data_IF_325278760496
#
_entry.id   IF_325278760496
#
_cell.length_a   1.000
_cell.length_b   1.000
_cell.length_c   1.000
_cell.angle_alpha   90.00
_cell.angle_beta   90.00
_cell.angle_gamma   90.00
#
_symmetry.space_group_name_H-M   'P 1'
#
loop_
_entity.id
_entity.type
_entity.pdbx_description
1 polymer ?
#
# COMPACT_ATOMS: atom_id res chain seq x y z
N UNK A 1 11.35 10.95 -11.44
CA UNK A 1 9.76 9.85 -11.81
C UNK A 1 9.14 11.10 -12.34
N UNK A 2 8.31 10.97 -13.81
CA UNK A 2 7.55 11.96 -13.93
C UNK A 2 6.27 11.39 -13.23
N UNK A 3 5.62 12.91 -13.62
CA UNK A 3 4.36 12.82 -12.46
C UNK A 3 3.41 12.85 -13.80
N UNK A 4 1.96 12.16 -13.50
CA UNK A 4 1.20 11.97 -14.80
C UNK A 4 0.19 13.35 -14.67
N UNK A 5 -0.39 13.53 -15.92
CA UNK A 5 -1.09 14.60 -15.81
C UNK A 5 -2.78 14.19 -15.05
N UNK A 6 -3.38 14.95 -14.32
CA UNK A 6 -4.70 14.56 -14.06
C UNK A 6 -5.90 13.63 -14.47
N UNK A 7 -5.49 13.56 -15.57
CA UNK A 7 -6.78 13.07 -17.02
C UNK A 7 -6.06 11.39 -17.04
N UNK A 8 -3.92 11.37 -17.43
CA UNK A 8 -3.85 9.85 -16.87
C UNK A 8 -4.10 9.61 -15.54
N UNK A 9 -4.11 10.09 -14.63
CA UNK A 9 -4.60 9.05 -13.46
C UNK A 9 -5.72 8.88 -13.17
N UNK A 10 -6.85 9.58 -13.88
CA UNK A 10 -8.17 9.31 -14.13
C UNK A 10 -8.39 8.52 -14.54
N UNK A 11 -7.93 8.19 -15.83
CA UNK A 11 -7.69 7.09 -16.83
C UNK A 11 -7.16 5.53 -15.89
N UNK A 12 -6.66 5.91 -15.20
CA UNK A 12 -5.38 4.87 -14.69
C UNK A 12 -6.56 4.12 -13.16
N UNK A 13 -7.03 5.15 -12.87
CA UNK A 13 -7.98 4.51 -11.51
C UNK A 13 -9.12 3.95 -12.27
N UNK A 14 -10.03 4.37 -13.24
CA UNK A 14 -10.90 3.72 -14.09
C UNK A 14 -10.24 2.33 -14.78
N UNK A 15 -9.12 2.14 -14.90
CA UNK A 15 -9.17 0.56 -15.67
C UNK A 15 -8.31 -0.19 -13.68
N UNK A 16 -8.10 0.35 -12.82
CA UNK A 16 -7.84 -0.27 -11.66
C UNK A 16 -9.11 -1.15 -11.56
N UNK A 17 -10.29 0.18 -11.43
CA UNK A 17 -11.93 0.02 -11.02
C UNK A 17 -12.41 -1.47 -11.88
N UNK A 18 -11.89 -1.67 -13.45
CA UNK A 18 -12.50 -2.40 -14.08
C UNK A 18 -11.91 -3.80 -14.20
N UNK A 19 -10.24 -3.85 -13.74
CA UNK A 19 -9.25 -5.08 -13.39
C UNK A 19 -10.20 -5.40 -11.96
N UNK A 20 -10.77 -4.92 -11.20
CA UNK A 20 -11.16 -4.86 -9.91
C UNK A 20 -12.31 -6.21 -10.45
N UNK A 21 -13.71 -5.53 -10.71
CA UNK A 21 -14.94 -6.32 -11.20
C UNK A 21 -14.25 -6.81 -12.09
N UNK A 22 -13.39 -7.52 -12.69
CA UNK A 22 -13.51 -8.43 -13.29
C UNK A 22 -13.09 -9.86 -13.00
N UNK A 23 -12.06 -9.13 -11.74
CA UNK A 23 -10.90 -10.58 -11.04
C UNK A 23 -12.66 -10.70 -10.20
N UNK A 24 -12.98 -9.77 -9.95
CA UNK A 24 -14.00 -10.79 -8.82
C UNK A 24 -15.54 -11.19 -9.73
N UNK A 25 -15.50 -10.98 -10.86
CA UNK A 25 -16.53 -12.11 -11.73
C UNK A 25 -16.08 -12.94 -11.81
N UNK A 26 -14.58 -13.57 -12.03
CA UNK A 26 -13.84 -14.19 -12.64
C UNK A 26 -13.70 -15.64 -11.30
N UNK A 27 -14.17 -14.97 -9.86
CA UNK A 27 -13.77 -15.80 -8.44
C UNK A 27 -12.70 -15.17 -8.37
N UNK A 28 -12.20 -14.67 -8.88
CA UNK A 28 -10.41 -14.41 -8.09
C UNK A 28 -10.07 -12.53 -7.71
N UNK A 29 -11.17 -12.08 -6.18
CA UNK A 29 -10.90 -10.85 -6.27
C UNK A 29 -9.78 -10.15 -5.54
N UNK A 30 -8.86 -11.13 -5.48
CA UNK A 30 -7.54 -9.90 -4.58
C UNK A 30 -6.42 -9.93 -6.00
N UNK A 31 -6.67 -10.63 -6.76
CA UNK A 31 -5.44 -10.77 -7.71
C UNK A 31 -5.00 -9.46 -8.65
N UNK A 32 -6.25 -8.57 -8.43
CA UNK A 32 -5.85 -7.40 -9.10
C UNK A 32 -4.58 -6.60 -8.01
N UNK A 33 -4.94 -6.72 -7.02
CA UNK A 33 -3.66 -6.02 -6.48
C UNK A 33 -2.42 -6.15 -7.00
N UNK A 34 -1.80 -7.36 -6.57
CA UNK A 34 -0.88 -7.73 -7.41
C UNK A 34 -0.28 -7.54 -8.83
N UNK A 35 -1.80 -7.24 -9.75
CA UNK A 35 -1.32 -6.37 -10.70
C UNK A 35 -1.23 -5.14 -10.88
N UNK A 36 -1.85 -4.53 -9.88
CA UNK A 36 -1.85 -3.33 -10.09
C UNK A 36 0.01 -3.02 -9.49
N UNK A 37 -0.04 -3.28 -8.23
CA UNK A 37 1.46 -3.13 -8.01
C UNK A 37 2.82 -3.33 -8.85
N UNK A 38 2.78 -4.66 -9.81
CA UNK A 38 3.76 -4.84 -10.74
C UNK A 38 3.64 -4.00 -11.74
N UNK A 39 2.28 -3.32 -12.20
CA UNK A 39 2.04 -1.85 -13.29
C UNK A 39 2.70 -1.03 -13.19
N UNK A 40 2.41 -0.84 -11.88
CA UNK A 40 3.01 0.74 -11.23
C UNK A 40 3.93 0.98 -11.04
N UNK A 41 5.32 0.08 -11.70
CA UNK A 41 6.37 0.45 -11.91
C UNK A 41 6.87 1.36 -10.64
N UNK A 42 6.18 1.06 -9.29
CA UNK A 42 6.66 1.89 -8.38
C UNK A 42 6.58 3.20 -8.19
N UNK A 43 5.58 3.92 -9.29
CA UNK A 43 5.09 4.78 -9.09
C UNK A 43 3.34 5.56 -8.10
N UNK A 44 3.68 5.47 -7.21
CA UNK A 44 2.77 5.82 -6.32
C UNK A 44 1.27 6.14 -6.44
N UNK A 45 2.12 7.22 -7.61
CA UNK A 45 0.78 8.45 -8.26
C UNK A 45 -0.91 7.19 -8.58
N UNK A 46 -0.29 6.04 -9.05
CA UNK A 46 -0.98 4.93 -9.62
C UNK A 46 -1.92 4.20 -8.51
N UNK A 47 -1.03 4.01 -7.49
CA UNK A 47 -1.79 3.33 -6.47
C UNK A 47 -2.26 4.34 -5.24
N UNK A 48 -4.07 3.85 -5.61
CA UNK A 48 -5.08 4.86 -4.96
C UNK A 48 -4.96 5.22 -3.74
N UNK A 49 -4.42 4.15 -2.71
CA UNK A 49 -3.91 4.72 -1.15
C UNK A 49 -2.65 5.08 -0.60
N UNK A 50 -1.38 4.87 -1.70
CA UNK A 50 -0.39 5.23 -1.49
C UNK A 50 -0.76 7.13 -1.49
N UNK A 51 0.36 7.39 -0.57
CA UNK A 51 1.06 8.58 -1.01
C UNK A 51 2.18 8.99 -0.44
N UNK A 52 2.89 7.79 0.05
CA UNK A 52 4.55 8.00 0.35
C UNK A 52 4.53 8.01 1.83
N UNK A 53 3.34 8.53 2.62
CA UNK A 53 3.56 8.66 4.13
C UNK A 53 2.81 7.80 4.83
N UNK A 54 2.43 7.60 6.69
CA UNK A 54 1.87 6.96 7.36
C UNK A 54 0.69 7.42 7.24
N UNK A 55 -0.20 6.81 7.54
CA UNK A 55 -1.90 7.18 7.11
C UNK A 55 -2.03 8.12 8.75
N UNK A 56 -3.13 9.46 8.54
CA UNK A 56 -2.64 10.48 9.13
C UNK A 56 -3.46 10.12 10.48
N UNK A 57 -4.11 9.19 10.39
CA UNK A 57 -4.96 8.45 11.66
C UNK A 57 -4.52 8.39 12.27
N UNK A 58 -3.68 7.03 11.70
CA UNK A 58 -2.88 5.88 12.78
C UNK A 58 -1.55 7.03 13.68
N UNK A 59 -0.76 7.80 12.87
CA UNK A 59 -0.73 8.59 13.62
C UNK A 59 -0.76 10.04 14.14
N UNK A 60 -2.03 9.96 14.46
CA UNK A 60 -2.94 10.90 15.39
C UNK A 60 -2.97 9.80 17.10
N UNK A 61 -3.99 8.66 15.75
CA UNK A 61 -4.13 7.58 17.12
C UNK A 61 -2.55 7.19 17.90
N UNK A 62 -1.42 6.91 17.27
CA UNK A 62 -0.45 6.60 18.24
C UNK A 62 0.45 7.81 18.61
N UNK A 63 -0.16 9.23 18.66
CA UNK A 63 0.84 10.33 19.54
C UNK A 63 0.20 10.01 20.61
N UNK A 64 1.53 10.41 21.77
CA UNK A 64 1.77 10.51 22.81
C UNK A 64 1.46 8.54 23.83
N UNK A 65 1.06 7.70 22.83
CA UNK A 65 1.46 6.17 23.14
C UNK A 65 2.69 6.12 23.13
N UNK A 66 3.18 5.10 23.83
CA UNK A 66 4.33 4.32 24.07
C UNK A 66 4.61 2.98 23.37
N UNK A 67 5.31 2.53 22.79
CA UNK A 67 5.41 1.18 22.36
C UNK A 67 5.16 0.04 23.25
N UNK A 68 3.76 -1.10 22.90
CA UNK A 68 3.87 -2.13 24.39
C UNK A 68 3.59 -3.09 23.25
N UNK A 69 4.59 -3.41 22.69
CA UNK A 69 5.35 -4.75 22.34
C UNK A 69 4.91 -4.85 20.65
N UNK A 70 4.33 -6.02 20.12
CA UNK A 70 3.90 -6.00 18.81
C UNK A 70 2.74 -5.36 18.33
N UNK A 71 3.10 -4.93 17.05
CA UNK A 71 2.20 -4.69 15.94
C UNK A 71 2.23 -5.70 14.58
N UNK A 72 1.04 -5.84 14.38
CA UNK A 72 0.85 -6.73 13.34
C UNK A 72 -0.01 -5.75 12.08
N UNK A 73 0.46 -5.44 10.81
CA UNK A 73 0.08 -4.69 9.91
C UNK A 73 -0.45 -5.72 8.80
N UNK A 74 -1.88 -5.84 8.57
CA UNK A 74 -2.55 -6.64 7.57
C UNK A 74 -2.56 -5.79 6.41
N UNK A 75 -2.37 -5.77 5.04
CA UNK A 75 -2.31 -5.43 4.20
C UNK A 75 -1.47 -4.28 3.95
N UNK A 76 0.02 -4.75 4.10
CA UNK A 76 0.75 -3.01 4.52
C UNK A 76 1.23 -2.19 3.42
N UNK A 77 0.84 -3.14 2.22
CA UNK A 77 1.44 -2.35 1.13
C UNK A 77 2.68 -2.29 0.71
N UNK A 78 2.67 -0.86 0.18
CA UNK A 78 4.57 0.31 0.15
C UNK A 78 5.16 0.08 1.49
N UNK A 79 4.13 -0.22 2.91
CA UNK A 79 5.29 -0.19 3.95
C UNK A 79 5.38 0.53 5.31
N UNK A 80 4.53 1.50 4.18
CA UNK A 80 4.65 3.39 5.07
C UNK A 80 4.49 3.08 6.20
N UNK A 81 3.21 2.90 6.86
CA UNK A 81 2.39 2.58 8.27
C UNK A 81 3.17 1.36 8.70
N UNK A 82 3.78 -0.07 8.39
CA UNK A 82 4.76 -0.72 9.12
C UNK A 82 6.12 -0.05 9.37
N UNK A 83 6.81 0.84 8.53
CA UNK A 83 7.98 1.42 8.84
C UNK A 83 8.08 2.57 9.95
N UNK A 84 6.50 3.63 10.35
CA UNK A 84 6.52 4.42 10.97
C UNK A 84 6.37 3.90 12.29
N UNK A 85 5.58 2.36 12.65
CA UNK A 85 5.25 1.81 13.91
C UNK A 85 7.07 1.27 14.08
N UNK A 86 7.53 0.47 12.80
CA UNK A 86 8.98 0.36 13.89
C UNK A 86 9.59 1.46 13.99
N UNK A 87 9.79 2.52 13.92
CA UNK A 87 10.03 3.65 14.15
C UNK A 87 10.20 4.48 15.77
N UNK A 88 9.07 3.82 15.63
CA UNK A 88 8.25 4.44 16.97
C UNK A 88 8.72 3.22 18.00
N UNK A 89 9.54 2.57 17.49
CA UNK A 89 9.70 1.01 18.87
C UNK A 89 9.19 -0.46 18.78
N UNK A 90 7.90 -0.29 18.06
CA UNK A 90 7.00 -1.70 17.74
C UNK A 90 7.68 -2.30 17.51
N UNK A 91 7.15 -3.59 17.92
CA UNK A 91 7.96 -5.16 16.89
C UNK A 91 6.93 -5.06 16.33
N UNK A 92 6.79 -5.32 14.74
CA UNK A 92 6.05 -4.71 13.64
C UNK A 92 6.31 -6.36 12.74
N UNK A 93 5.17 -7.08 12.50
CA UNK A 93 5.03 -8.07 11.46
C UNK A 93 4.14 -7.54 10.31
N UNK A 94 4.23 -7.30 9.39
CA UNK A 94 3.57 -6.56 8.34
C UNK A 94 3.39 -7.90 7.36
N UNK A 95 2.52 -8.28 6.32
CA UNK A 95 1.54 -8.74 5.10
C UNK A 95 1.22 -8.17 3.97
N UNK A 96 1.24 -8.80 2.81
CA UNK A 96 0.15 -8.17 1.88
C UNK A 96 0.12 -9.21 1.00
N UNK A 97 -1.09 -9.56 0.12
CA UNK A 97 -1.55 -10.32 -0.75
C UNK A 97 -0.44 -10.17 -2.22
N UNK A 98 0.01 -8.96 -2.15
CA UNK A 98 1.26 -8.49 -3.25
C UNK A 98 2.63 -8.94 -2.99
N UNK A 99 3.07 -10.05 -3.80
CA UNK A 99 4.53 -10.31 -3.48
C UNK A 99 5.11 -9.37 -3.61
N UNK A 100 4.80 -7.96 -5.21
CA UNK A 100 5.71 -7.22 -5.34
C UNK A 100 5.55 -6.32 -4.48
N UNK A 101 4.55 -5.65 -3.76
CA UNK A 101 4.48 -4.69 -2.83
C UNK A 101 5.07 -4.93 -1.68
N UNK A 102 5.47 -6.49 -1.47
CA UNK A 102 6.02 -6.75 0.07
C UNK A 102 7.90 -6.57 -0.59
N UNK A 103 8.03 -7.22 -1.97
CA UNK A 103 9.13 -6.68 -2.32
C UNK A 103 9.79 -5.51 -2.22
N UNK A 104 8.88 -4.23 -2.96
CA UNK A 104 9.24 -3.11 -2.77
C UNK A 104 9.53 -2.66 -1.37
N UNK A 105 8.76 -3.10 -0.49
CA UNK A 105 8.75 -2.26 0.90
C UNK A 105 9.56 -3.06 1.51
N UNK A 106 9.98 -4.31 1.47
CA UNK A 106 11.75 -4.27 2.04
C UNK A 106 12.71 -3.97 1.30
N UNK A 107 13.11 -3.35 -0.03
CA UNK A 107 13.90 -3.04 -0.30
C UNK A 107 13.74 -1.38 -0.05
N UNK A 108 12.96 -0.57 0.72
CA UNK A 108 12.62 0.47 0.49
C UNK A 108 12.99 0.94 2.05
N UNK A 109 12.35 -0.18 3.26
CA UNK A 109 12.77 0.08 4.77
C UNK A 109 13.92 -1.55 4.92
#
# INVERSE_FOLDING_TARGET
>A
MEKHSQEELESIRERILEMAKEDESNGNPLIWFEELYSSSKRNEEIIPWSNGEPNHLLVEWLDGKSPQGRALVVGCGLGEDAAYLSELGWKVTAFDISPTAIKWASETY
#
